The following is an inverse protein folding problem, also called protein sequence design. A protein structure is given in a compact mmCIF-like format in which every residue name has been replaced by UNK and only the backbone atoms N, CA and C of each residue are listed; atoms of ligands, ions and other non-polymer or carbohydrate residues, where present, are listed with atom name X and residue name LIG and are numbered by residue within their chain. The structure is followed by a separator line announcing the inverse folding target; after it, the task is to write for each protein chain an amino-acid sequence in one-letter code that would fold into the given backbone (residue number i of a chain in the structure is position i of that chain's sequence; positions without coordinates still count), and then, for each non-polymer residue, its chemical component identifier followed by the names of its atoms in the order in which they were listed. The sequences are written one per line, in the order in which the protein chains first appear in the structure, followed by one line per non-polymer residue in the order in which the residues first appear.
data_IF_506547883069
#
_entry.id   IF_506547883069
#
_cell.length_a   1.000
_cell.length_b   1.000
_cell.length_c   1.000
_cell.angle_alpha   90.00
_cell.angle_beta   90.00
_cell.angle_gamma   90.00
#
_symmetry.space_group_name_H-M   'P 1'
#
loop_
_entity.id
_entity.type
_entity.pdbx_description
1 polymer ?
#
# COMPACT_ATOMS: atom_id res chain seq x y z
N UNK A 1 -11.60 11.54 -13.24
CA UNK A 1 -10.61 11.62 -12.50
C UNK A 1 -11.42 11.02 -10.77
N UNK A 2 -10.78 9.89 -10.52
CA UNK A 2 -11.65 9.06 -9.74
C UNK A 2 -10.69 9.43 -8.45
N UNK A 3 -11.58 9.49 -6.49
CA UNK A 3 -10.75 9.68 -5.83
C UNK A 3 -11.32 8.54 -4.50
N UNK A 4 -10.07 8.17 -4.20
CA UNK A 4 -10.58 6.58 -3.03
C UNK A 4 -10.27 7.58 -1.92
N UNK A 5 -10.72 7.48 -0.73
CA UNK A 5 -10.35 8.22 0.34
C UNK A 5 -10.21 6.57 1.21
N UNK A 6 -8.79 6.42 2.23
CA UNK A 6 -8.86 5.66 2.83
C UNK A 6 -7.88 5.96 4.29
N UNK A 7 -8.88 6.56 5.26
CA UNK A 7 -7.77 7.24 6.67
C UNK A 7 -6.96 6.06 7.49
N UNK A 8 -5.82 6.61 7.28
CA UNK A 8 -4.52 6.20 8.28
C UNK A 8 -4.08 7.41 9.07
N UNK A 9 -4.31 7.11 10.46
CA UNK A 9 -3.72 7.98 11.41
C UNK A 9 -1.92 8.10 10.91
N UNK A 10 -1.48 9.27 11.00
CA UNK A 10 -0.13 9.77 11.42
C UNK A 10 0.29 9.17 11.64
N UNK A 11 1.67 8.32 10.82
CA UNK A 11 2.54 7.61 11.50
C UNK A 11 1.65 5.60 12.46
N UNK A 12 0.45 5.76 11.73
CA UNK A 12 -0.10 4.89 12.14
C UNK A 12 -0.61 3.49 11.03
N UNK A 13 -1.61 2.96 11.62
CA UNK A 13 -1.68 1.59 10.69
C UNK A 13 -3.09 1.44 10.32
N UNK A 14 -3.01 0.93 8.71
CA UNK A 14 -4.63 0.93 8.10
C UNK A 14 -5.33 0.00 10.00
N UNK A 15 -6.82 0.73 10.21
CA UNK A 15 -7.88 0.13 11.36
C UNK A 15 -8.16 -1.33 10.95
N UNK A 16 -8.58 -1.33 9.73
CA UNK A 16 -8.68 -3.05 8.92
C UNK A 16 -8.07 -3.06 8.01
N UNK A 17 -7.93 -4.57 8.35
CA UNK A 17 -7.72 -5.72 7.51
C UNK A 17 -7.96 -5.38 5.93
N UNK A 18 -9.41 -6.17 6.49
CA UNK A 18 -10.29 -6.25 5.30
C UNK A 18 -10.80 -5.06 4.53
N UNK A 19 -10.53 -3.96 5.25
CA UNK A 19 -11.03 -3.02 4.03
C UNK A 19 -10.04 -2.21 3.29
N UNK A 20 -8.45 -2.17 4.01
CA UNK A 20 -7.54 -2.21 3.02
C UNK A 20 -7.40 -3.04 1.92
N UNK A 21 -7.42 -4.33 2.17
CA UNK A 21 -8.06 -5.64 1.50
C UNK A 21 -8.55 -5.27 0.03
N UNK A 22 -9.46 -4.81 0.74
CA UNK A 22 -10.73 -4.55 -0.54
C UNK A 22 -10.16 -3.61 -1.53
N UNK A 23 -9.75 -2.23 -1.10
CA UNK A 23 -9.32 -1.43 -2.02
C UNK A 23 -8.16 -1.26 -2.35
N UNK A 24 -7.12 -1.94 -1.74
CA UNK A 24 -6.25 -2.54 -2.52
C UNK A 24 -6.52 -3.98 -3.49
N UNK A 25 -6.84 -5.19 -3.73
CA UNK A 25 -7.58 -5.41 -4.88
C UNK A 25 -8.59 -4.48 -5.47
N UNK A 26 -9.05 -3.52 -5.35
CA UNK A 26 -9.57 -2.58 -6.38
C UNK A 26 -8.36 -1.65 -7.18
N UNK A 27 -7.75 -1.53 -6.25
CA UNK A 27 -6.28 -0.44 -6.91
C UNK A 27 -5.60 -1.70 -7.85
N UNK A 28 -5.83 -3.02 -7.25
CA UNK A 28 -4.63 -3.80 -8.65
C UNK A 28 -5.46 -4.34 -9.32
N UNK A 29 -6.85 -4.42 -9.59
CA UNK A 29 -7.64 -4.75 -11.16
C UNK A 29 -7.80 -2.90 -11.91
N UNK A 30 -7.16 -1.86 -11.32
CA UNK A 30 -7.38 -0.64 -12.21
C UNK A 30 -6.08 -0.88 -12.65
N UNK A 31 -5.00 -1.23 -12.45
CA UNK A 31 -3.79 -1.16 -12.72
C UNK A 31 -3.86 -2.45 -13.73
N UNK A 32 -4.56 -3.66 -13.16
CA UNK A 32 -4.70 -4.59 -14.20
C UNK A 32 -5.30 -4.01 -16.14
N UNK A 33 -6.66 -3.24 -16.05
CA UNK A 33 -6.87 -3.00 -17.19
C UNK A 33 -5.93 -1.91 -17.61
N UNK A 34 -4.96 -1.31 -17.16
CA UNK A 34 -3.69 -0.45 -17.77
C UNK A 34 -4.19 1.05 -17.30
N UNK A 35 -5.25 0.70 -16.20
CA UNK A 35 -4.76 2.60 -15.24
C UNK A 35 -4.26 2.64 -14.68
N UNK A 36 -3.43 3.89 -14.43
CA UNK A 36 -2.58 4.89 -13.88
C UNK A 36 -3.46 4.71 -12.29
N UNK A 37 -2.89 5.17 -11.07
CA UNK A 37 -3.16 5.31 -9.85
C UNK A 37 -2.05 5.53 -9.65
N UNK A 38 -2.65 6.88 -8.31
CA UNK A 38 -1.72 7.96 -7.83
C UNK A 38 -1.96 7.56 -6.08
N UNK A 39 -1.22 7.58 -5.04
CA UNK A 39 -1.22 7.41 -4.02
C UNK A 39 -0.46 8.54 -3.18
N UNK A 40 -1.30 8.94 -2.59
CA UNK A 40 -0.44 10.04 -1.28
C UNK A 40 -0.62 10.27 -0.09
N UNK A 41 -0.23 10.54 0.85
CA UNK A 41 -0.21 11.07 2.06
C UNK A 41 0.17 12.70 2.32
N UNK A 42 0.33 13.07 3.31
CA UNK A 42 1.17 13.99 3.68
C UNK A 42 2.70 14.72 3.58
N UNK A 43 3.57 13.36 3.37
CA UNK A 43 5.25 13.39 3.00
C UNK A 43 5.70 12.21 2.18
N UNK A 44 4.22 11.53 1.50
CA UNK A 44 4.70 10.24 0.64
C UNK A 44 5.18 9.23 1.24
N UNK A 45 5.83 9.17 1.74
CA UNK A 45 7.08 7.78 2.47
C UNK A 45 6.08 6.84 3.33
N UNK A 46 6.32 7.17 4.63
CA UNK A 46 4.71 6.45 5.65
C UNK A 46 3.56 5.94 4.81
N UNK A 47 2.06 6.58 5.25
CA UNK A 47 0.98 5.87 5.06
C UNK A 47 0.60 5.35 3.49
N UNK A 48 1.12 6.41 2.34
CA UNK A 48 0.88 6.49 1.21
C UNK A 48 2.27 4.78 0.84
N UNK A 49 2.92 4.37 1.01
CA UNK A 49 3.62 3.51 1.14
C UNK A 49 2.71 2.09 1.26
N UNK A 50 2.52 2.36 2.57
CA UNK A 50 1.76 0.91 2.93
C UNK A 50 0.49 0.71 1.97
N UNK A 51 -0.49 1.55 1.66
CA UNK A 51 -1.45 1.20 0.60
C UNK A 51 -0.63 1.33 -0.97
N UNK A 52 0.73 1.44 -1.52
CA UNK A 52 0.96 1.39 -2.31
C UNK A 52 1.47 -0.55 -2.46
N UNK A 53 1.45 -0.70 -1.30
CA UNK A 53 2.84 -1.91 -1.23
C UNK A 53 1.25 -3.19 -0.99
N UNK A 54 0.06 -2.65 -0.65
CA UNK A 54 -0.51 -3.58 -0.25
C UNK A 54 -1.53 -4.05 -1.52
N UNK A 55 -1.16 -2.94 -2.51
CA UNK A 55 -1.69 -3.04 -3.91
C UNK A 55 -1.01 -3.64 -4.89
N UNK A 56 0.68 -3.39 -4.83
CA UNK A 56 1.21 -4.03 -5.59
C UNK A 56 1.35 -5.79 -4.79
N UNK A 57 1.00 -5.92 -3.69
CA UNK A 57 0.84 -7.48 -3.04
C UNK A 57 -0.24 -8.10 -3.92
N UNK A 58 -0.95 -7.41 -4.01
CA UNK A 58 -2.88 -7.66 -4.25
C UNK A 58 -2.59 -8.32 -6.15
N UNK A 59 -1.19 -6.97 -6.90
CA UNK A 59 -1.30 -7.82 -8.17
C UNK A 59 -0.41 -8.75 -8.01
N UNK A 60 0.05 -9.32 -6.90
CA UNK A 60 0.46 -11.35 -7.35
C UNK A 60 2.24 -10.78 -6.55
N UNK A 61 2.86 -9.49 -6.04
CA UNK A 61 4.08 -9.16 -5.61
C UNK A 61 4.46 -9.88 -4.04
N UNK A 62 5.98 -10.14 -3.69
CA UNK A 62 5.73 -10.37 -2.17
C UNK A 62 5.77 -9.24 -1.72
N UNK A 63 5.35 -9.05 -0.15
CA UNK A 63 5.36 -7.82 0.43
C UNK A 63 6.97 -7.10 0.41
N UNK A 64 7.84 -8.17 0.41
CA UNK A 64 9.37 -7.22 0.58
C UNK A 64 10.40 -6.35 -0.86
N UNK A 65 9.64 -7.40 -2.14
CA UNK A 65 9.68 -6.94 -3.25
C UNK A 65 8.99 -5.76 -3.32
N UNK A 66 7.99 -5.24 -2.88
CA UNK A 66 6.85 -4.33 -2.91
C UNK A 66 7.56 -3.03 -2.52
N UNK A 67 8.12 -3.57 -1.02
CA UNK A 67 8.58 -2.08 -0.32
C UNK A 67 9.94 -1.95 -1.14
N UNK A 68 11.07 -3.16 -1.24
CA UNK A 68 12.00 -3.00 -2.16
C UNK A 68 11.34 -1.79 -3.47
N UNK A 69 10.39 -2.30 -4.34
CA UNK A 69 10.62 -1.02 -5.43
C UNK A 69 9.88 0.04 -5.34
N UNK A 70 9.12 0.28 -3.83
CA UNK A 70 9.01 1.64 -3.58
C UNK A 70 9.72 2.31 -3.02
N UNK A 71 10.94 1.77 -2.43
CA UNK A 71 12.11 1.99 -2.06
C UNK A 71 12.88 3.21 -3.01
N UNK A 72 12.78 2.33 -3.94
CA UNK A 72 13.92 2.25 -4.93
C UNK A 72 13.68 3.26 -5.94
N UNK A 73 11.81 3.50 -6.07
CA UNK A 73 11.20 4.40 -6.70
C UNK A 73 11.33 5.71 -6.05
N UNK A 74 11.47 5.62 -4.92
CA UNK A 74 11.29 6.82 -4.07
C UNK A 74 12.38 7.76 -4.12
N UNK A 75 13.71 6.90 -4.12
CA UNK A 75 15.29 6.99 -3.76
C UNK A 75 15.56 7.24 -2.08
N UNK A 76 14.53 6.73 -1.37
CA UNK A 76 14.58 6.77 0.02
C UNK A 76 13.97 5.49 0.44
N UNK A 77 14.18 5.08 2.08
CA UNK A 77 13.46 4.35 2.49
C UNK A 77 11.97 4.27 2.44
N UNK A 78 11.11 3.86 2.47
CA UNK A 78 9.69 3.95 3.09
C UNK A 78 9.21 3.07 4.00
N UNK A 79 8.28 3.29 4.41
CA UNK A 79 7.21 3.23 5.77
C UNK A 79 8.33 4.11 6.35
N UNK A 80 7.20 4.89 7.40
CA UNK A 80 7.62 5.66 8.65
C UNK A 80 7.82 5.23 9.93
N UNK A 81 7.55 4.16 10.03
CA UNK A 81 7.77 3.38 11.18
C UNK A 81 8.29 1.98 10.84
N UNK A 82 8.68 1.30 11.87
CA UNK A 82 9.25 -0.16 11.85
C UNK A 82 7.34 -0.81 11.52
N UNK A 83 6.70 -0.63 12.68
CA UNK A 83 5.51 -1.04 12.92
C UNK A 83 4.73 -1.41 11.40
N UNK A 84 4.86 -0.05 10.45
CA UNK A 84 3.98 0.37 9.35
C UNK A 84 4.97 -0.52 8.27
N UNK A 85 6.42 -1.14 8.84
CA UNK A 85 7.08 -1.82 7.62
C UNK A 85 6.57 -3.50 7.68
N UNK A 86 6.47 -3.54 9.59
CA UNK A 86 6.47 -5.04 9.77
C UNK A 86 4.87 -5.78 9.29
N UNK A 87 3.59 -4.88 9.21
CA UNK A 87 2.70 -4.96 9.13
C UNK A 87 2.26 -4.93 7.88
N UNK A 88 3.29 -4.50 6.68
CA UNK A 88 2.97 -4.88 5.31
C UNK A 88 3.29 -6.02 5.28
N UNK A 89 4.59 -6.42 5.53
CA UNK A 89 5.50 -7.58 5.49
C UNK A 89 4.21 -8.84 5.88
N UNK A 90 3.42 -8.36 6.97
CA UNK A 90 2.59 -9.70 7.58
C UNK A 90 1.08 -9.70 6.81
N UNK A 91 0.98 -8.55 5.77
CA UNK A 91 -0.07 -8.39 5.32
C UNK A 91 -0.23 -9.66 3.99
N UNK A 92 -1.53 -10.33 3.54
CA UNK A 92 -2.03 -11.05 2.76
C UNK A 92 -3.15 -10.97 2.08
N UNK A 93 -3.14 -11.39 1.09
CA UNK A 93 -3.92 -11.58 0.01
C UNK A 93 -5.06 -12.30 -0.14
N UNK A 94 -5.34 -12.59 1.25
CA UNK A 94 -6.65 -14.27 1.67
C UNK A 94 -7.72 -13.18 2.20
N UNK A 95 -8.73 -14.28 2.34
CA UNK A 95 -9.67 -13.78 2.81
C UNK A 95 -10.02 -14.70 4.65
N UNK A 96 -9.14 -15.03 4.75
CA UNK A 96 -8.79 -15.49 6.09
C UNK A 96 -8.92 -14.34 7.28
#
# INVERSE_FOLDING_TARGET
MEFISFAIPDRGLPASVRQIRAMARRLAGMLGDGKSVAVHCRAGIGRSAVVAACAMICAGMTPQVALERIAKARGTAVSDTDAQRDWVIAFRNTDE
#
